data_IF_775968486915
#
_entry.id   IF_775968486915
#
_cell.length_a   1.000
_cell.length_b   1.000
_cell.length_c   1.000
_cell.angle_alpha   90.00
_cell.angle_beta   90.00
_cell.angle_gamma   90.00
#
_symmetry.space_group_name_H-M   'P 1'
#
loop_
_entity.id
_entity.type
_entity.pdbx_description
1 polymer ?
#
# COMPACT_ATOMS: atom_id res chain seq x y z
N UNK A 1 -30.49 -23.84 7.79
CA UNK A 1 -30.09 -23.21 6.77
C UNK A 1 -28.64 -23.08 6.99
N UNK A 2 -28.24 -24.48 6.38
CA UNK A 2 -27.04 -24.75 6.43
C UNK A 2 -26.20 -25.00 5.17
N UNK A 3 -24.77 -23.64 5.19
CA UNK A 3 -24.02 -24.16 4.27
C UNK A 3 -22.74 -23.30 5.02
N UNK A 4 -22.04 -24.81 4.97
CA UNK A 4 -20.68 -24.73 4.29
C UNK A 4 -19.47 -23.85 4.49
N UNK A 5 -18.63 -24.70 5.40
CA UNK A 5 -17.52 -24.57 5.76
C UNK A 5 -16.90 -25.57 5.04
N UNK A 6 -16.18 -25.53 3.75
CA UNK A 6 -15.13 -26.56 3.24
C UNK A 6 -13.47 -25.95 3.28
N UNK A 7 -13.19 -26.50 4.42
CA UNK A 7 -11.38 -25.96 4.28
C UNK A 7 -10.92 -26.86 3.56
N UNK A 8 -9.83 -26.15 2.60
CA UNK A 8 -9.16 -26.99 2.00
C UNK A 8 -8.15 -27.12 2.85
N UNK A 9 -7.74 -28.99 2.90
CA UNK A 9 -6.35 -29.07 2.91
C UNK A 9 -5.72 -29.46 1.67
N UNK A 10 -4.21 -28.89 1.07
CA UNK A 10 -3.37 -29.44 0.45
C UNK A 10 -2.35 -30.57 0.93
N UNK A 11 -2.52 -31.89 -0.01
CA UNK A 11 -1.42 -32.89 0.18
C UNK A 11 -0.16 -32.03 -0.23
N UNK A 12 1.02 -32.52 0.50
CA UNK A 12 2.16 -32.50 -0.15
C UNK A 12 2.83 -33.71 -0.37
N UNK A 13 2.42 -33.81 -2.07
CA UNK A 13 3.26 -34.83 -2.36
C UNK A 13 4.69 -34.20 -2.53
N UNK A 14 5.33 -35.08 -2.53
CA UNK A 14 7.15 -35.09 -3.24
C UNK A 14 7.13 -35.63 -4.54
N UNK A 15 8.46 -35.38 -5.07
CA UNK A 15 8.80 -35.84 -6.64
C UNK A 15 10.06 -35.35 -6.76
N UNK A 16 10.98 -36.27 -6.41
CA UNK A 16 12.35 -36.21 -6.77
C UNK A 16 12.59 -36.50 -8.31
N UNK A 17 13.17 -35.81 -8.93
CA UNK A 17 14.14 -36.14 -10.21
C UNK A 17 15.15 -35.17 -10.24
N UNK A 18 16.17 -35.50 -10.32
CA UNK A 18 17.19 -36.88 -11.02
C UNK A 18 18.00 -36.47 -12.58
N UNK A 19 19.08 -35.43 -12.20
CA UNK A 19 20.19 -35.07 -13.07
C UNK A 19 19.47 -34.54 -14.60
N UNK A 20 20.83 -33.99 -14.66
CA UNK A 20 21.72 -34.01 -16.11
C UNK A 20 22.82 -32.79 -15.96
N UNK A 21 24.06 -33.21 -15.87
CA UNK A 21 25.25 -32.33 -16.07
C UNK A 21 25.16 -31.86 -17.71
N UNK A 22 25.00 -30.78 -17.69
CA UNK A 22 26.06 -29.86 -19.03
C UNK A 22 26.86 -28.75 -18.66
N UNK A 23 27.63 -29.31 -19.28
CA UNK A 23 29.04 -28.62 -18.72
C UNK A 23 29.15 -27.49 -19.96
N UNK A 24 29.09 -26.16 -19.59
CA UNK A 24 28.89 -25.36 -20.52
C UNK A 24 29.82 -24.06 -19.84
N UNK A 25 31.25 -24.70 -21.27
CA UNK A 25 32.81 -23.41 -21.44
C UNK A 25 32.26 -22.77 -22.13
N UNK A 26 31.93 -21.17 -21.96
CA UNK A 26 32.05 -19.98 -22.89
C UNK A 26 32.44 -19.00 -21.64
N UNK A 27 33.14 -18.24 -22.25
CA UNK A 27 33.62 -16.77 -22.66
C UNK A 27 33.65 -15.86 -21.23
N UNK A 28 34.73 -15.45 -20.91
CA UNK A 28 35.04 -14.39 -19.92
C UNK A 28 35.11 -13.18 -20.81
N UNK A 29 34.04 -12.19 -20.49
CA UNK A 29 34.04 -11.24 -20.93
C UNK A 29 34.54 -10.04 -19.96
N UNK A 30 35.66 -9.65 -20.30
CA UNK A 30 35.89 -8.34 -19.41
C UNK A 30 35.56 -7.39 -19.85
N UNK A 31 34.49 -6.52 -19.04
CA UNK A 31 33.83 -5.31 -19.42
C UNK A 31 33.52 -4.72 -18.20
N UNK A 32 33.89 -3.40 -17.75
CA UNK A 32 33.71 -2.56 -16.78
C UNK A 32 33.25 -2.86 -15.45
N UNK A 33 34.05 -2.86 -14.10
CA UNK A 33 33.39 -2.66 -13.19
C UNK A 33 33.47 -1.22 -13.05
N UNK A 34 31.90 -0.98 -12.83
CA UNK A 34 31.58 -0.20 -12.59
C UNK A 34 31.35 0.20 -10.82
N UNK A 35 32.22 0.40 -10.05
CA UNK A 35 32.30 1.12 -8.61
C UNK A 35 31.19 2.05 -8.27
N UNK A 36 30.34 1.89 -8.00
CA UNK A 36 29.72 3.16 -7.38
C UNK A 36 29.54 2.67 -6.09
N UNK A 37 30.78 4.21 -5.82
CA UNK A 37 31.26 4.51 -4.38
C UNK A 37 29.16 4.82 -3.87
N UNK A 38 28.69 3.63 -3.13
CA UNK A 38 27.75 4.11 -2.02
C UNK A 38 28.05 5.62 -1.36
N UNK A 39 27.52 6.33 -1.37
CA UNK A 39 27.76 7.69 -0.67
C UNK A 39 26.26 7.10 0.23
N UNK A 40 26.40 6.57 0.93
CA UNK A 40 25.73 6.48 2.20
C UNK A 40 25.95 8.26 3.05
N UNK A 41 24.63 8.84 2.08
CA UNK A 41 24.10 9.94 2.67
C UNK A 41 23.40 9.77 4.53
N UNK A 42 24.16 9.66 5.27
CA UNK A 42 23.83 10.15 6.40
C UNK A 42 22.60 10.84 6.94
N UNK A 43 21.89 11.04 6.84
CA UNK A 43 20.30 11.72 7.14
C UNK A 43 20.38 11.98 8.61
N UNK A 44 21.23 12.70 9.08
CA UNK A 44 21.49 13.28 10.31
C UNK A 44 19.60 13.77 10.74
N UNK A 45 19.35 12.59 11.49
CA UNK A 45 17.74 13.05 11.91
C UNK A 45 17.34 14.69 12.09
N UNK A 46 16.54 15.22 11.87
CA UNK A 46 15.61 16.14 12.43
C UNK A 46 14.24 15.73 12.99
N UNK A 47 14.27 15.45 14.38
CA UNK A 47 12.78 15.18 14.98
C UNK A 47 11.89 16.40 13.99
N UNK A 48 11.29 15.53 13.25
CA UNK A 48 9.67 15.76 12.97
C UNK A 48 8.98 15.91 14.06
N UNK A 49 8.72 17.12 15.17
CA UNK A 49 7.50 16.58 16.30
C UNK A 49 6.03 16.26 15.37
N UNK A 50 5.91 15.01 15.43
CA UNK A 50 4.43 14.53 15.31
C UNK A 50 3.37 15.09 16.11
N UNK A 51 3.40 16.35 15.19
CA UNK A 51 1.61 17.34 15.65
C UNK A 51 0.59 16.30 14.96
N UNK A 52 0.26 15.62 16.64
CA UNK A 52 -0.84 14.96 16.44
C UNK A 52 -2.02 15.91 16.34
N UNK A 53 -2.35 16.27 14.86
CA UNK A 53 -4.20 17.06 14.65
C UNK A 53 -5.31 16.00 15.43
N UNK A 54 -5.40 16.69 16.78
CA UNK A 54 -6.59 16.19 17.14
C UNK A 54 -7.89 17.00 16.82
N UNK A 55 -8.40 16.45 15.66
CA UNK A 55 -9.56 16.84 14.56
C UNK A 55 -10.75 16.37 15.74
N UNK A 56 -11.72 17.59 16.17
CA UNK A 56 -12.43 17.90 16.72
C UNK A 56 -13.62 17.91 16.15
N UNK A 57 -15.04 17.43 16.48
CA UNK A 57 -16.27 17.10 16.06
C UNK A 57 -16.53 18.20 14.54
N UNK A 58 -16.20 18.10 13.40
CA UNK A 58 -16.22 19.00 11.92
C UNK A 58 -16.44 18.36 10.93
N UNK A 59 -17.98 18.02 10.32
CA UNK A 59 -17.78 17.46 9.14
C UNK A 59 -17.21 17.74 7.76
N UNK A 60 -16.41 17.19 7.40
CA UNK A 60 -15.87 17.25 5.85
C UNK A 60 -16.72 16.92 4.79
N UNK A 61 -17.53 17.67 4.19
CA UNK A 61 -17.99 17.91 3.00
C UNK A 61 -16.84 17.18 1.69
N UNK A 62 -16.69 16.18 1.25
CA UNK A 62 -16.07 15.19 0.16
C UNK A 62 -15.09 15.70 0.21
N UNK A 63 -14.38 15.57 1.49
CA UNK A 63 -12.84 15.41 2.01
C UNK A 63 -12.31 14.64 2.33
N UNK A 64 -12.10 13.18 2.13
CA UNK A 64 -11.84 12.64 3.08
C UNK A 64 -10.41 12.63 3.87
N UNK A 65 -10.12 12.22 4.88
CA UNK A 65 -9.02 12.63 5.76
C UNK A 65 -8.00 11.59 5.02
N UNK A 66 -6.80 12.49 5.09
CA UNK A 66 -5.95 11.43 4.61
C UNK A 66 -5.33 10.58 5.13
N UNK A 67 -5.01 9.01 4.75
CA UNK A 67 -4.71 8.12 5.32
C UNK A 67 -3.44 8.10 6.05
N UNK A 68 -3.15 7.71 6.93
CA UNK A 68 -1.52 7.00 7.57
C UNK A 68 -0.92 6.37 7.05
N UNK A 69 0.04 6.19 6.10
CA UNK A 69 0.80 5.01 5.19
C UNK A 69 1.82 4.82 6.68
N UNK A 70 1.85 3.80 7.69
CA UNK A 70 3.06 3.36 8.04
C UNK A 70 4.06 2.90 7.44
N UNK A 71 3.86 1.48 6.68
CA UNK A 71 4.69 1.44 5.69
C UNK A 71 4.75 1.26 4.32
N UNK A 72 5.53 1.08 3.19
CA UNK A 72 5.39 0.63 1.80
C UNK A 72 6.34 -0.28 1.74
N UNK A 73 5.70 -1.28 0.38
CA UNK A 73 7.18 -2.25 0.12
C UNK A 73 7.05 -3.14 -1.18
N UNK A 74 7.58 -2.65 -1.92
CA UNK A 74 7.61 -3.08 -3.22
C UNK A 74 7.96 -4.44 -4.11
N UNK A 75 7.17 -5.64 -4.39
CA UNK A 75 8.36 -6.70 -4.56
C UNK A 75 8.22 -6.54 -6.27
N UNK A 76 9.56 -6.57 -6.50
CA UNK A 76 10.21 -6.82 -8.44
C UNK A 76 9.86 -7.81 -8.84
N UNK A 77 9.17 -8.80 -8.18
CA UNK A 77 9.26 -10.09 -8.94
C UNK A 77 7.44 -9.73 -9.42
N UNK A 78 6.75 -9.82 -8.57
CA UNK A 78 4.82 -9.25 -8.69
C UNK A 78 4.94 -8.35 -9.74
N UNK A 79 5.83 -7.19 -9.02
CA UNK A 79 5.30 -5.42 -10.08
C UNK A 79 4.49 -5.17 -9.27
N UNK A 80 4.74 -5.06 -7.67
CA UNK A 80 3.04 -4.37 -7.13
C UNK A 80 3.79 -4.25 -5.50
N UNK A 81 3.32 -3.40 -5.24
CA UNK A 81 3.46 -2.62 -3.93
C UNK A 81 2.49 -2.68 -2.74
N UNK A 82 2.78 -2.86 -1.84
CA UNK A 82 1.88 -3.31 -0.44
C UNK A 82 2.10 -1.87 0.21
N UNK A 83 1.19 -1.37 0.09
CA UNK A 83 0.69 0.21 2.04
C UNK A 83 -0.34 -1.04 2.48
N UNK A 84 0.62 -0.12 3.71
CA UNK A 84 -0.33 -0.50 5.38
C UNK A 84 -0.60 1.11 5.68
N UNK A 85 -1.87 1.02 5.75
CA UNK A 85 -2.43 2.48 6.20
C UNK A 85 -2.54 1.51 8.07
N UNK A 86 -1.91 2.63 8.87
CA UNK A 86 -2.98 2.63 10.07
C UNK A 86 -4.24 3.32 10.08
N UNK A 87 -5.13 2.72 10.70
CA UNK A 87 -6.82 3.21 10.67
C UNK A 87 -7.23 3.14 12.37
N UNK A 88 -6.23 3.21 13.56
CA UNK A 88 -6.48 3.25 14.86
C UNK A 88 -7.44 4.56 14.90
N UNK A 89 -8.61 4.01 15.79
CA UNK A 89 -9.20 5.58 16.66
C UNK A 89 -10.44 5.84 15.32
N UNK A 90 -10.43 5.33 14.20
CA UNK A 90 -11.51 5.22 13.04
C UNK A 90 -12.94 5.08 13.77
N UNK A 91 -13.91 5.56 13.18
CA UNK A 91 -15.34 5.24 13.92
C UNK A 91 -16.28 5.12 12.31
N UNK A 92 -16.43 3.73 12.80
CA UNK A 92 -17.95 3.99 11.54
C UNK A 92 -19.49 4.32 12.25
N UNK A 93 -20.27 4.98 11.35
CA UNK A 93 -21.58 5.26 12.18
C UNK A 93 -22.54 4.74 11.41
N UNK A 94 -23.37 5.07 10.58
CA UNK A 94 -24.64 5.03 9.89
C UNK A 94 -24.52 3.85 8.26
N UNK A 95 -25.21 4.17 7.26
CA UNK A 95 -25.23 3.04 6.23
C UNK A 95 -24.19 3.64 5.12
N UNK A 96 -23.54 2.88 4.40
CA UNK A 96 -22.84 2.92 3.16
C UNK A 96 -23.43 4.43 2.38
N UNK A 97 -22.45 5.41 2.40
CA UNK A 97 -23.20 6.76 1.81
C UNK A 97 -22.82 7.83 2.99
N UNK A 98 -23.33 7.91 4.16
CA UNK A 98 -23.58 8.80 5.12
C UNK A 98 -22.53 9.84 5.12
N UNK A 99 -22.94 10.85 5.22
CA UNK A 99 -22.28 12.11 5.62
C UNK A 99 -21.48 12.19 7.31
N UNK A 100 -22.45 11.12 7.79
CA UNK A 100 -21.08 11.19 9.02
C UNK A 100 -20.38 10.04 9.18
N UNK A 101 -20.22 9.42 7.93
CA UNK A 101 -19.36 8.28 7.87
C UNK A 101 -17.44 9.13 7.88
N UNK A 102 -16.77 7.98 8.53
CA UNK A 102 -15.44 8.26 8.11
C UNK A 102 -14.96 7.72 6.74
N UNK A 103 -14.16 8.68 6.40
CA UNK A 103 -13.53 8.52 4.71
C UNK A 103 -12.34 8.76 5.25
N UNK A 104 -11.67 7.87 4.70
CA UNK A 104 -9.71 7.60 4.78
C UNK A 104 -9.83 7.71 2.77
N UNK A 105 -8.85 8.83 2.58
CA UNK A 105 -8.34 8.96 1.65
C UNK A 105 -6.55 8.28 1.10
N UNK A 106 -6.35 7.25 1.24
CA UNK A 106 -5.39 6.57 0.11
C UNK A 106 -5.22 7.12 -0.26
N UNK A 107 -3.60 7.10 -0.38
CA UNK A 107 -2.85 7.72 -1.78
C UNK A 107 -2.51 6.13 -2.01
N UNK A 108 -2.76 5.92 -3.75
CA UNK A 108 -2.90 4.67 -4.47
C UNK A 108 -1.99 5.31 -5.70
N UNK A 109 -0.86 5.63 -6.40
CA UNK A 109 0.28 5.65 -7.63
C UNK A 109 0.25 5.34 -8.25
N UNK A 110 -0.41 3.75 -8.29
CA UNK A 110 -0.75 2.91 -9.20
C UNK A 110 -2.01 2.86 -10.14
N UNK A 111 -2.46 2.22 -10.83
CA UNK A 111 -3.90 2.13 -11.23
C UNK A 111 -4.66 1.06 -11.09
N UNK A 112 -4.17 0.21 -10.17
CA UNK A 112 -4.78 -1.37 -9.97
C UNK A 112 -5.21 -1.67 -8.35
N UNK A 113 -6.04 -1.52 -7.73
CA UNK A 113 -5.86 -2.43 -6.32
C UNK A 113 -6.09 -4.10 -6.81
N UNK A 114 -5.18 -4.96 -6.68
CA UNK A 114 -5.28 -6.18 -6.98
C UNK A 114 -5.24 -6.77 -5.46
N UNK A 115 -4.85 -6.31 -4.19
CA UNK A 115 -5.12 -7.17 -3.00
C UNK A 115 -5.15 -6.44 -1.66
N UNK A 116 -6.27 -6.96 -0.70
CA UNK A 116 -6.53 -6.18 0.54
C UNK A 116 -6.41 -7.31 1.57
N UNK A 117 -5.89 -7.26 3.02
CA UNK A 117 -5.64 -7.36 4.13
C UNK A 117 -6.42 -6.67 5.02
N UNK A 118 -6.44 -6.91 6.06
CA UNK A 118 -6.48 -6.22 7.66
C UNK A 118 -6.43 -7.11 8.56
N UNK A 119 -5.96 -6.63 9.37
CA UNK A 119 -5.59 -6.81 11.21
C UNK A 119 -5.43 -5.66 11.82
N UNK A 120 -6.80 -6.01 12.73
CA UNK A 120 -7.39 -4.89 13.65
C UNK A 120 -7.99 -5.48 15.10
N UNK A 121 -8.25 -4.49 15.77
CA UNK A 121 -8.95 -4.99 16.92
C UNK A 121 -10.06 -3.41 17.09
N UNK A 122 -11.64 -4.35 16.57
CA UNK A 122 -12.75 -3.76 16.42
C UNK A 122 -13.55 -3.93 17.87
N UNK A 123 -13.80 -2.52 18.32
CA UNK A 123 -14.94 -2.07 19.23
C UNK A 123 -16.33 -1.96 18.56
N UNK A 124 -17.36 -2.52 19.32
CA UNK A 124 -18.60 -2.00 18.76
C UNK A 124 -19.28 -1.20 20.04
N UNK A 125 -19.77 0.12 20.05
CA UNK A 125 -20.35 1.14 20.10
C UNK A 125 -21.84 0.60 21.07
N UNK A 126 -22.15 0.60 22.17
CA UNK A 126 -23.80 0.55 22.35
C UNK A 126 -24.36 -0.90 22.20
N UNK A 127 -25.33 -0.80 21.65
CA UNK A 127 -26.37 -2.18 21.22
C UNK A 127 -25.39 -2.55 19.90
N UNK A 128 -24.76 -1.99 19.16
CA UNK A 128 -24.04 -2.29 17.47
C UNK A 128 -23.81 -3.89 17.46
N UNK A 129 -23.68 -4.51 16.62
CA UNK A 129 -23.51 -5.90 16.72
C UNK A 129 -21.75 -5.73 16.03
N UNK A 130 -21.16 -6.65 16.08
CA UNK A 130 -19.54 -6.26 15.71
C UNK A 130 -19.88 -6.48 14.19
N UNK A 131 -20.54 -7.33 13.92
CA UNK A 131 -21.05 -8.24 12.54
C UNK A 131 -21.51 -7.44 11.54
N UNK A 132 -21.73 -5.76 11.82
CA UNK A 132 -22.71 -4.87 11.10
C UNK A 132 -20.94 -4.01 10.82
N UNK A 133 -20.01 -3.97 11.28
CA UNK A 133 -18.93 -3.38 10.61
C UNK A 133 -18.14 -3.59 9.44
N UNK A 134 -18.19 -2.56 8.65
CA UNK A 134 -17.38 -2.48 7.47
C UNK A 134 -16.68 -1.75 6.46
N UNK A 135 -15.92 -2.01 6.04
CA UNK A 135 -15.29 -1.16 4.90
C UNK A 135 -15.61 -1.54 3.21
N UNK A 136 -15.58 0.14 2.97
CA UNK A 136 -16.04 0.43 1.52
C UNK A 136 -14.81 0.72 0.81
N UNK A 137 -14.60 -0.13 -0.30
CA UNK A 137 -13.13 0.72 -1.51
C UNK A 137 -13.87 1.31 -2.50
N UNK A 138 -13.84 2.13 -2.69
CA UNK A 138 -14.34 2.79 -3.64
C UNK A 138 -15.78 2.85 -3.74
N UNK A 139 -16.57 2.00 -3.09
CA UNK A 139 -18.32 2.12 -3.52
C UNK A 139 -18.13 1.05 -4.36
N UNK A 140 -17.43 0.20 -4.48
CA UNK A 140 -17.02 -1.02 -5.47
C UNK A 140 -17.18 -2.22 -4.63
N UNK A 141 -16.05 -2.02 -3.91
CA UNK A 141 -15.87 -3.54 -3.02
C UNK A 141 -15.94 -3.22 -1.46
N UNK A 142 -17.04 -4.34 -0.47
CA UNK A 142 -17.21 -3.95 0.55
C UNK A 142 -16.54 -5.01 1.62
N UNK A 143 -15.66 -4.88 2.71
CA UNK A 143 -15.11 -5.92 3.49
C UNK A 143 -16.21 -5.66 4.47
N UNK A 144 -16.64 -7.13 5.22
CA UNK A 144 -17.04 -7.03 6.40
C UNK A 144 -16.06 -6.97 7.21
N UNK A 145 -15.51 -6.78 8.29
CA UNK A 145 -14.72 -6.58 9.16
C UNK A 145 -14.78 -7.70 10.56
N UNK A 146 -16.18 -7.66 11.36
CA UNK A 146 -16.39 -8.21 12.10
C UNK A 146 -17.08 -9.30 11.75
N UNK A 147 -16.91 -10.48 12.54
CA UNK A 147 -17.48 -11.75 12.51
C UNK A 147 -18.60 -12.18 13.15
N UNK A 148 -19.55 -10.95 14.29
CA UNK A 148 -20.40 -11.73 15.83
C UNK A 148 -21.36 -10.58 15.41
N UNK A 149 -22.51 -11.48 15.61
CA UNK A 149 -23.68 -10.53 16.02
C UNK A 149 -24.05 -10.18 17.23
N UNK A 150 -23.41 -10.12 18.26
CA UNK A 150 -23.51 -9.41 19.32
C UNK A 150 -22.12 -8.24 19.27
N UNK A 151 -22.72 -7.20 20.69
CA UNK A 151 -21.56 -6.29 21.10
C UNK A 151 -20.76 -6.83 21.38
N UNK A 152 -19.39 -5.84 21.60
CA UNK A 152 -18.45 -6.12 22.12
C UNK A 152 -17.25 -5.92 21.19
N UNK A 153 -15.82 -6.59 21.55
CA UNK A 153 -14.73 -6.31 20.74
C UNK A 153 -14.09 -7.63 20.05
N UNK A 154 -13.79 -7.70 18.64
CA UNK A 154 -12.94 -8.32 18.56
C UNK A 154 -11.47 -8.32 17.83
N UNK A 155 -10.42 -9.00 18.26
CA UNK A 155 -8.89 -9.29 17.15
C UNK A 155 -9.62 -9.97 15.78
N UNK A 156 -10.33 -9.30 14.51
CA UNK A 156 -10.39 -9.40 14.09
C UNK A 156 -9.29 -9.16 12.35
N UNK A 157 -9.09 -10.36 12.02
CA UNK A 157 -8.11 -10.06 10.81
C UNK A 157 -8.09 -10.96 9.23
N UNK A 158 -7.96 -10.89 8.09
CA UNK A 158 -8.21 -11.21 6.89
C UNK A 158 -6.99 -12.91 6.81
N UNK A 159 -6.22 -13.16 8.02
CA UNK A 159 -5.42 -14.26 8.00
C UNK A 159 -4.08 -13.80 6.65
N UNK A 160 -3.89 -12.56 5.91
CA UNK A 160 -2.98 -12.12 5.39
C UNK A 160 -3.85 -11.31 4.37
N UNK A 161 -3.34 -11.44 3.11
CA UNK A 161 -4.02 -10.36 1.83
C UNK A 161 -4.43 -11.06 1.08
N UNK A 162 -5.48 -10.77 0.84
CA UNK A 162 -6.71 -11.19 -0.14
C UNK A 162 -6.32 -11.22 -1.81
N UNK A 163 -6.22 -11.65 -2.66
CA UNK A 163 -6.14 -11.18 -3.83
C UNK A 163 -7.22 -11.74 -4.18
N UNK A 164 -7.95 -10.33 -4.90
CA UNK A 164 -9.17 -10.25 -5.64
C UNK A 164 -9.40 -11.48 -6.41
N UNK A 165 -8.91 -10.82 -7.87
CA UNK A 165 -8.71 -12.35 -8.58
C UNK A 165 -8.90 -13.63 -8.44
N UNK A 166 -8.28 -13.76 -7.22
CA UNK A 166 -8.52 -15.34 -6.68
C UNK A 166 -9.68 -15.80 -6.59
N UNK A 167 -10.52 -14.91 -5.98
CA UNK A 167 -11.77 -15.09 -5.64
C UNK A 167 -12.73 -14.54 -6.89
N UNK A 168 -12.42 -14.26 -7.81
CA UNK A 168 -13.03 -14.19 -9.28
C UNK A 168 -13.42 -12.40 -8.69
N UNK A 169 -12.88 -11.88 -8.20
CA UNK A 169 -13.55 -10.34 -7.75
C UNK A 169 -12.53 -9.65 -8.80
N UNK A 170 -12.65 -8.49 -9.76
CA UNK A 170 -12.39 -8.03 -10.40
C UNK A 170 -10.88 -7.01 -9.38
N UNK A 171 -10.08 -6.37 -10.15
CA UNK A 171 -9.32 -5.99 -9.46
C UNK A 171 -10.23 -4.23 -9.42
N UNK A 172 -9.77 -3.31 -8.25
CA UNK A 172 -10.16 -1.91 -8.23
C UNK A 172 -9.81 -0.90 -9.23
N UNK A 173 -10.12 -0.37 -10.30
CA UNK A 173 -9.65 0.78 -11.13
C UNK A 173 -9.09 2.10 -10.14
N UNK A 174 -8.33 2.25 -10.15
CA UNK A 174 -7.89 3.72 -9.74
C UNK A 174 -7.54 4.99 -10.76
N UNK A 175 -8.66 5.90 -10.54
CA UNK A 175 -8.41 6.84 -11.61
C UNK A 175 -8.06 8.37 -11.28
N UNK A 176 -8.20 8.16 -9.82
CA UNK A 176 -7.95 9.64 -9.27
C UNK A 176 -6.18 9.92 -8.69
N UNK A 177 -5.70 8.45 -8.27
CA UNK A 177 -4.44 8.35 -8.02
C UNK A 177 -4.71 8.18 -6.37
N UNK A 178 -5.97 8.09 -5.62
CA UNK A 178 -6.40 7.78 -4.31
C UNK A 178 -8.02 6.56 -4.15
N UNK A 179 -7.71 5.74 -3.33
CA UNK A 179 -8.26 4.65 -3.05
C UNK A 179 -9.57 5.45 -1.70
N UNK A 180 -10.43 5.94 -2.03
CA UNK A 180 -11.44 6.29 -0.34
C UNK A 180 -11.68 4.94 0.18
N UNK A 181 -11.65 4.92 1.55
CA UNK A 181 -12.03 3.94 2.39
C UNK A 181 -13.14 4.36 3.22
N UNK A 182 -14.61 4.22 2.98
CA UNK A 182 -15.65 4.50 3.98
C UNK A 182 -15.70 3.36 4.65
N UNK A 183 -15.83 3.93 6.33
CA UNK A 183 -15.79 3.02 7.24
C UNK A 183 -17.45 3.24 7.84
N UNK A 184 -18.56 2.41 7.75
CA UNK A 184 -19.65 1.85 7.53
C UNK A 184 -20.33 0.87 8.64
N UNK A 185 -21.74 1.49 9.24
CA UNK A 185 -22.23 -0.20 9.31
C UNK A 185 -23.69 -0.61 8.35
N UNK A 186 -23.56 -2.30 8.51
CA UNK A 186 -24.64 -2.45 7.74
C UNK A 186 -24.66 -4.22 8.54
N UNK A 187 -26.78 -3.80 9.19
CA UNK A 187 -27.47 -2.78 9.13
C UNK A 187 -26.78 -1.82 10.28
N UNK A 188 -27.26 -0.87 9.87
CA UNK A 188 -27.58 0.31 11.09
C UNK A 188 -28.43 0.02 11.90
N UNK A 189 -27.94 -0.31 13.00
CA UNK A 189 -29.59 -0.43 13.90
C UNK A 189 -28.92 1.07 14.63
N UNK A 190 -29.10 1.92 14.66
CA UNK A 190 -28.73 2.90 15.38
C UNK A 190 -28.22 4.46 14.96
N UNK A 191 -29.20 5.15 14.12
CA UNK A 191 -28.98 6.63 13.50
C UNK A 191 -28.31 7.83 13.83
N UNK A 192 -27.51 7.97 13.60
CA UNK A 192 -27.22 9.26 14.04
C UNK A 192 -26.27 8.86 14.78
N UNK A 193 -25.51 8.00 15.17
CA UNK A 193 -24.18 7.12 16.28
C UNK A 193 -22.85 6.56 15.96
N UNK A 194 -22.22 6.26 17.15
CA UNK A 194 -20.83 5.84 16.16
C UNK A 194 -21.00 4.13 16.69
N UNK A 195 -21.10 3.65 15.73
CA UNK A 195 -21.71 1.94 15.73
C UNK A 195 -20.57 0.96 15.99
N UNK A 196 -19.31 1.60 15.28
CA UNK A 196 -17.61 1.15 16.23
C UNK A 196 -16.46 2.14 16.17
N UNK A 197 -15.90 1.69 16.61
CA UNK A 197 -14.50 1.76 16.76
C UNK A 197 -13.29 1.10 16.40
N UNK A 198 -12.51 1.26 15.46
CA UNK A 198 -10.84 0.58 14.97
C UNK A 198 -10.03 0.74 15.99
N UNK A 199 -10.54 0.38 17.57
CA UNK A 199 -9.19 0.88 18.08
C UNK A 199 -7.80 0.61 18.16
N UNK A 200 -7.39 0.01 17.15
CA UNK A 200 -6.20 -0.04 16.59
C UNK A 200 -6.07 -1.05 15.76
N UNK A 201 -5.21 -1.03 14.70
CA UNK A 201 -4.75 -1.98 13.54
C UNK A 201 -4.73 -1.21 12.24
N UNK A 202 -4.33 -1.90 11.37
CA UNK A 202 -4.26 -1.97 9.96
C UNK A 202 -4.64 -2.50 8.77
N UNK A 203 -4.79 -1.90 7.39
CA UNK A 203 -5.19 -2.43 6.12
C UNK A 203 -3.77 -2.60 5.20
N UNK A 204 -4.13 -3.29 4.77
CA UNK A 204 -2.91 -3.56 3.64
C UNK A 204 -3.12 -3.69 2.80
N UNK A 205 -2.84 -3.23 1.80
CA UNK A 205 -3.45 -2.96 0.20
C UNK A 205 -2.05 -2.93 -0.92
N UNK A 206 -2.59 -4.33 -1.97
CA UNK A 206 -1.92 -3.96 -2.60
C UNK A 206 -2.29 -3.50 -4.36
N UNK A 207 -0.89 -2.89 -4.93
CA UNK A 207 -1.86 -1.99 -5.93
C UNK A 207 -0.34 -2.56 -7.03
N UNK A 208 -0.94 -2.43 -8.13
CA UNK A 208 -0.02 -2.75 -9.07
C UNK A 208 0.84 -1.53 -10.12
N UNK A 209 1.94 -1.60 -10.65
CA UNK A 209 2.58 -0.32 -11.11
C UNK A 209 3.26 0.89 -10.39
N UNK A 210 3.40 0.63 -8.91
CA UNK A 210 3.90 1.26 -7.86
C UNK A 210 5.44 1.42 -7.85
N UNK A 211 6.22 0.64 -8.41
CA UNK A 211 7.61 0.55 -8.11
C UNK A 211 7.96 1.87 -6.98
N UNK A 212 8.10 1.98 -6.16
CA UNK A 212 8.92 2.74 -6.02
C UNK A 212 10.67 2.50 -5.95
N UNK A 213 10.31 2.19 -7.34
CA UNK A 213 11.94 3.33 -8.40
C UNK A 213 11.92 4.35 -7.66
N UNK A 214 12.62 5.67 -6.73
CA UNK A 214 12.27 6.74 -7.00
C UNK A 214 13.19 6.46 -8.44
N UNK A 215 12.18 7.15 -9.21
CA UNK A 215 12.99 7.71 -10.75
C UNK A 215 13.31 8.90 -10.01
N UNK A 216 14.51 8.77 -9.43
CA UNK A 216 15.47 10.26 -10.33
C UNK A 216 14.47 10.72 -10.86
N UNK A 217 14.13 11.72 -10.58
CA UNK A 217 13.02 12.20 -11.65
C UNK A 217 13.07 12.35 -12.85
N UNK A 218 12.18 12.16 -13.76
CA UNK A 218 12.49 12.23 -15.28
C UNK A 218 13.30 13.45 -15.36
N UNK A 219 13.28 14.74 -14.22
CA UNK A 219 13.89 16.10 -14.34
C UNK A 219 15.32 15.75 -13.61
N UNK A 220 15.18 15.03 -12.37
CA UNK A 220 16.52 14.03 -12.37
C UNK A 220 17.42 13.63 -13.08
N UNK A 221 17.05 12.77 -13.98
CA UNK A 221 17.79 11.98 -14.59
C UNK A 221 18.09 13.09 -15.67
N UNK A 222 17.27 13.59 -16.71
CA UNK A 222 17.51 15.13 -17.33
C UNK A 222 18.72 16.09 -16.90
N UNK A 223 18.75 15.89 -15.25
CA UNK A 223 19.60 16.87 -14.66
C UNK A 223 20.91 16.45 -14.90
N UNK A 224 20.86 14.64 -13.90
CA UNK A 224 22.27 14.36 -14.16
C UNK A 224 23.06 13.76 -15.50
N UNK A 225 22.13 13.80 -16.92
CA UNK A 225 22.56 13.37 -17.99
C UNK A 225 23.13 14.71 -18.95
N UNK A 226 22.12 15.55 -18.24
CA UNK A 226 23.13 17.44 -18.45
C UNK A 226 24.60 17.61 -17.58
N UNK A 227 24.50 17.55 -16.41
CA UNK A 227 25.75 17.26 -15.38
C UNK A 227 27.20 16.43 -16.66
N UNK A 228 26.72 15.30 -16.83
CA UNK A 228 27.39 14.59 -17.65
C UNK A 228 27.79 14.71 -18.92
N UNK A 229 26.70 15.42 -19.69
CA UNK A 229 27.53 15.95 -21.49
C UNK A 229 28.15 17.00 -20.91
N UNK A 230 27.64 18.11 -19.89
CA UNK A 230 28.36 19.46 -19.61
C UNK A 230 30.21 19.21 -19.15
N UNK A 231 30.65 18.05 -18.25
CA UNK A 231 31.28 17.58 -17.91
C UNK A 231 32.31 16.81 -19.07
N UNK A 232 32.14 16.16 -20.22
CA UNK A 232 32.25 15.87 -21.49
C UNK A 232 32.80 17.07 -22.25
N UNK A 233 32.07 18.01 -22.73
CA UNK A 233 32.56 19.19 -22.68
C UNK A 233 33.49 20.01 -22.38
N UNK A 234 32.99 20.27 -21.01
CA UNK A 234 34.44 21.11 -20.50
C UNK A 234 36.03 20.33 -19.76
N UNK A 235 36.37 19.04 -20.15
CA UNK A 235 37.17 18.10 -20.58
C UNK A 235 37.97 18.25 -21.83
N UNK A 236 36.67 18.32 -23.07
CA UNK A 236 37.09 18.56 -24.32
C UNK A 236 37.49 19.55 -24.79
N UNK A 237 37.32 20.83 -23.74
CA UNK A 237 37.62 22.27 -23.89
C UNK A 237 39.00 22.58 -23.15
N UNK A 238 39.62 21.85 -21.91
CA UNK A 238 40.66 21.93 -21.37
C UNK A 238 41.84 21.25 -21.98
N UNK A 239 41.22 20.21 -22.89
CA UNK A 239 42.66 19.87 -24.13
C UNK A 239 43.25 20.26 -25.66
N UNK A 240 42.45 21.57 -25.25
CA UNK A 240 43.03 22.20 -26.60
C UNK A 240 44.08 23.54 -26.46
N UNK A 241 43.77 24.03 -25.24
CA UNK A 241 44.99 24.97 -24.53
C UNK A 241 46.74 24.63 -24.41
N UNK A 242 46.62 23.62 -25.47
CA UNK A 242 48.33 23.52 -25.45
C UNK A 242 48.97 24.98 -26.07
N UNK A 243 49.59 25.75 -25.63
CA UNK A 243 50.27 27.11 -26.05
C UNK A 243 51.42 26.47 -27.14
N UNK A 244 51.10 27.24 -28.24
CA UNK A 244 51.91 26.87 -29.58
C UNK A 244 53.82 26.98 -28.99
N UNK A 245 54.73 25.97 -28.86
CA UNK A 245 55.71 25.71 -28.12
C UNK A 245 56.81 27.60 -29.14
N UNK A 246 57.23 28.19 -28.41
CA UNK A 246 58.32 29.38 -29.12
C UNK A 246 59.18 28.72 -30.32
#
# INVERSE_FOLDING_TARGET
MDHLFRAFSLGSGGHEDGGIMRSMKGTLIAGACLVLAGISGGQKGAGGATAGLSVGPGTPASGGVQARVVSSSYDATRGSTTLVVDISGTESWDGLGDSSNTVLDVPIPGHEVSGIGWDVTLMSVGTSWLSGSAISFQGDLIAHIGVDNFPGSCACSSEGIIVLNDLGIPNLTITDGSLPLEFFQDPDDTPDTVDAIYTSGTISIVYEGGAGVPTVSRRGLIVLALLLLLGVLLMGLKSRSRPLAP
#
